data_IF_611215860344
#
_entry.id   IF_611215860344
#
_cell.length_a   1.000
_cell.length_b   1.000
_cell.length_c   1.000
_cell.angle_alpha   90.00
_cell.angle_beta   90.00
_cell.angle_gamma   90.00
#
_symmetry.space_group_name_H-M   'P 1'
#
loop_
_entity.id
_entity.type
_entity.pdbx_description
1 polymer ?
#
# COMPACT_ATOMS: atom_id res chain seq x y z
N UNK A 1 -1.74 2.19 8.63
CA UNK A 1 -2.42 1.54 7.47
C UNK A 1 -2.02 2.49 6.27
N UNK A 2 -2.14 3.35 6.40
CA UNK A 2 -1.92 4.73 5.01
C UNK A 2 -0.59 4.55 4.73
N UNK A 3 0.00 4.59 5.45
CA UNK A 3 1.50 4.51 4.86
C UNK A 3 1.96 3.31 3.92
N UNK A 4 1.19 1.97 4.24
CA UNK A 4 1.33 0.15 3.52
C UNK A 4 0.68 0.85 2.29
N UNK A 5 -0.64 1.12 2.37
CA UNK A 5 -1.34 1.61 0.57
C UNK A 5 -0.50 2.74 0.11
N UNK A 6 -0.03 3.22 0.86
CA UNK A 6 0.52 4.50 -0.12
C UNK A 6 1.56 4.11 -1.09
N UNK A 7 2.66 2.93 0.15
CA UNK A 7 3.65 2.46 -0.71
C UNK A 7 3.28 1.72 -2.11
N UNK A 8 1.87 0.79 -1.64
CA UNK A 8 1.70 0.16 -2.56
C UNK A 8 1.25 0.74 -4.07
N UNK A 9 0.68 2.06 -3.64
CA UNK A 9 0.20 2.82 -4.86
C UNK A 9 1.28 3.49 -5.43
N UNK A 10 2.24 3.90 -4.92
CA UNK A 10 3.01 4.68 -5.35
C UNK A 10 4.19 4.34 -6.22
N UNK A 11 5.36 3.28 -5.29
CA UNK A 11 6.49 2.74 -5.53
C UNK A 11 6.97 1.63 -4.91
N UNK A 12 6.38 0.17 -4.77
CA UNK A 12 6.24 -0.61 -3.93
C UNK A 12 7.46 -0.81 -3.98
N UNK A 13 7.76 -0.77 -2.56
CA UNK A 13 9.11 -0.89 -2.55
C UNK A 13 9.25 -1.87 -1.43
N UNK A 14 10.55 -2.95 -0.86
CA UNK A 14 10.54 -3.78 0.11
C UNK A 14 10.12 -3.48 1.33
N UNK A 15 9.40 -3.75 2.13
CA UNK A 15 8.97 -3.08 3.94
C UNK A 15 10.45 -2.89 4.66
N UNK A 16 11.66 -2.81 4.31
CA UNK A 16 13.08 -2.29 5.52
C UNK A 16 12.83 -1.15 5.11
N UNK A 17 13.22 -0.41 6.35
CA UNK A 17 13.83 1.10 6.05
C UNK A 17 12.75 2.31 5.78
N UNK A 18 11.32 1.33 6.10
CA UNK A 18 10.31 2.72 6.04
C UNK A 18 10.31 3.66 6.41
N UNK A 19 11.23 3.80 7.54
CA UNK A 19 11.50 4.64 8.25
C UNK A 19 11.76 5.67 7.23
N UNK A 20 13.07 5.92 7.04
CA UNK A 20 13.73 6.75 5.92
C UNK A 20 12.96 6.76 4.78
N UNK A 21 12.32 5.83 3.84
CA UNK A 21 11.09 5.82 2.68
C UNK A 21 10.43 7.04 2.73
N UNK A 22 10.21 7.21 4.54
CA UNK A 22 8.68 7.95 4.71
C UNK A 22 9.07 9.46 4.51
N UNK A 23 10.87 10.29 4.67
CA UNK A 23 10.77 11.05 5.16
C UNK A 23 10.60 12.13 4.47
N UNK A 24 10.32 11.74 2.69
CA UNK A 24 9.96 12.79 1.49
C UNK A 24 8.74 13.02 1.63
N UNK A 25 8.00 12.28 2.70
CA UNK A 25 6.09 12.81 2.18
C UNK A 25 6.05 13.82 3.46
N UNK A 26 5.11 14.06 2.84
CA UNK A 26 4.55 14.99 4.08
C UNK A 26 3.87 14.03 5.00
N UNK A 27 3.46 14.54 6.03
CA UNK A 27 3.24 13.91 7.01
C UNK A 27 1.59 14.23 7.23
N UNK A 28 0.95 15.31 6.76
CA UNK A 28 -0.31 16.18 6.81
C UNK A 28 -1.11 15.48 5.38
N UNK A 29 -0.32 15.14 4.68
CA UNK A 29 -0.76 14.73 3.42
C UNK A 29 -0.95 13.16 3.48
N UNK A 30 -0.80 13.07 4.08
CA UNK A 30 -0.65 11.32 4.22
C UNK A 30 -1.29 11.02 5.43
N UNK A 31 -2.07 11.98 6.42
CA UNK A 31 -2.58 12.12 7.69
C UNK A 31 -2.28 11.39 8.85
N UNK A 32 -0.90 11.41 8.69
CA UNK A 32 0.11 10.78 10.15
C UNK A 32 0.29 11.83 10.65
N UNK A 33 -0.01 11.68 12.57
CA UNK A 33 0.61 12.92 13.38
C UNK A 33 2.03 12.22 13.69
N UNK A 34 2.81 13.65 13.97
CA UNK A 34 4.36 13.81 15.18
C UNK A 34 4.63 12.46 15.86
N UNK A 35 3.94 11.99 16.36
CA UNK A 35 3.63 10.42 17.56
C UNK A 35 3.88 9.40 16.48
N UNK A 36 2.92 9.32 15.52
CA UNK A 36 3.24 8.43 14.73
C UNK A 36 4.19 8.39 13.87
N UNK A 37 4.74 9.10 13.25
CA UNK A 37 6.02 9.03 13.01
C UNK A 37 7.06 8.83 12.97
N UNK A 38 7.23 8.75 14.88
CA UNK A 38 8.14 8.11 15.69
C UNK A 38 7.95 6.63 16.19
N UNK A 39 6.53 6.34 15.60
CA UNK A 39 6.15 5.06 15.36
C UNK A 39 6.44 3.91 14.15
N UNK A 40 6.71 4.81 13.13
CA UNK A 40 7.75 4.01 12.11
C UNK A 40 8.37 3.08 12.06
N UNK A 41 8.25 1.42 12.03
CA UNK A 41 9.04 1.01 12.06
C UNK A 41 9.02 -0.64 11.13
N UNK A 42 9.80 -1.55 10.77
CA UNK A 42 9.50 -2.29 9.71
C UNK A 42 9.11 -3.18 10.30
N UNK A 43 8.89 -3.73 11.98
CA UNK A 43 7.92 -4.77 12.30
C UNK A 43 6.70 -4.23 12.50
N UNK A 44 6.62 -3.01 12.48
CA UNK A 44 5.03 -2.64 12.92
C UNK A 44 4.33 -2.57 11.24
N UNK A 45 5.17 -2.28 10.56
CA UNK A 45 4.53 -2.47 8.97
C UNK A 45 4.31 -4.01 8.09
N UNK A 46 5.32 -4.93 8.77
CA UNK A 46 5.54 -6.02 8.62
C UNK A 46 4.20 -6.57 9.23
N UNK A 47 3.50 -6.18 10.93
CA UNK A 47 2.56 -6.36 10.96
C UNK A 47 1.63 -6.05 10.74
N UNK A 48 1.29 -4.44 9.77
CA UNK A 48 -0.05 -3.92 9.29
C UNK A 48 0.07 -4.72 7.69
N UNK A 49 0.98 -5.03 7.46
CA UNK A 49 0.57 -5.47 5.65
C UNK A 49 0.12 -7.42 6.46
N UNK A 50 0.50 -7.88 6.90
CA UNK A 50 0.26 -9.13 7.66
C UNK A 50 -1.80 -8.93 8.22
N UNK A 51 -2.06 -8.12 8.87
CA UNK A 51 -3.39 -8.12 9.34
C UNK A 51 -4.53 -7.72 8.42
N UNK A 52 -3.81 -6.63 7.07
CA UNK A 52 -4.41 -6.37 5.92
C UNK A 52 -4.39 -7.26 5.42
N UNK A 53 -3.59 -7.90 5.04
CA UNK A 53 -3.74 -9.21 4.02
C UNK A 53 -5.11 -10.53 5.02
N UNK A 54 -4.87 -10.92 6.17
CA UNK A 54 -6.03 -11.32 6.45
C UNK A 54 -7.11 -10.68 6.74
N UNK A 55 -7.52 -9.20 6.46
CA UNK A 55 -8.49 -8.54 6.27
C UNK A 55 -9.21 -8.62 4.83
N UNK A 56 -9.85 -8.23 4.87
CA UNK A 56 -11.04 -8.20 3.42
C UNK A 56 -10.00 -6.84 2.09
N UNK A 57 -8.44 -7.04 2.36
CA UNK A 57 -7.91 -6.18 1.47
C UNK A 57 -8.63 -5.73 0.08
N UNK A 58 -8.99 -6.75 -0.74
CA UNK A 58 -9.64 -6.56 -2.06
C UNK A 58 -10.22 -5.23 -1.92
N UNK A 59 -11.37 -5.60 -0.95
CA UNK A 59 -12.20 -4.49 -0.74
C UNK A 59 -11.48 -2.82 -0.80
N UNK A 60 -10.16 -2.95 -0.34
CA UNK A 60 -10.07 -1.52 0.57
C UNK A 60 -9.47 -0.97 -0.97
N UNK A 61 -8.50 -1.51 -2.22
CA UNK A 61 -8.41 -1.53 -3.41
C UNK A 61 -9.47 -1.15 -4.34
N UNK A 62 -11.19 -1.89 -4.19
CA UNK A 62 -11.65 -1.71 -4.83
C UNK A 62 -12.94 -0.47 -4.91
N UNK A 63 -12.58 0.07 -3.03
CA UNK A 63 -13.55 1.30 -2.56
C UNK A 63 -12.84 2.64 -3.06
N UNK A 64 -11.53 1.88 -2.86
CA UNK A 64 -10.43 3.71 -3.27
C UNK A 64 -10.68 3.62 -4.80
N UNK A 65 -10.44 2.84 -5.55
CA UNK A 65 -10.89 2.51 -7.33
C UNK A 65 -12.04 3.64 -7.77
N UNK A 66 -13.45 3.17 -6.97
CA UNK A 66 -14.27 3.34 -6.91
C UNK A 66 -14.30 4.72 -6.80
N UNK A 67 -13.69 5.33 -5.42
CA UNK A 67 -13.73 6.25 -5.18
C UNK A 67 -13.17 7.45 -6.28
N UNK A 68 -11.89 6.98 -6.85
CA UNK A 68 -10.93 7.94 -7.61
C UNK A 68 -11.86 8.15 -8.75
N UNK A 69 -12.53 7.30 -9.73
CA UNK A 69 -13.90 7.14 -10.57
C UNK A 69 -14.61 8.74 -10.38
N UNK A 70 -15.50 8.45 -8.73
CA UNK A 70 -16.30 9.75 -8.74
C UNK A 70 -15.75 11.07 -8.73
N UNK A 71 -14.62 11.14 -8.05
CA UNK A 71 -13.72 12.29 -7.69
C UNK A 71 -13.40 12.70 -8.82
N UNK A 72 -12.63 12.18 -9.77
CA UNK A 72 -12.08 12.41 -11.20
C UNK A 72 -12.83 12.19 -11.87
N UNK A 73 -14.30 11.98 -11.91
CA UNK A 73 -15.18 11.73 -13.21
C UNK A 73 -14.43 10.83 -14.33
N UNK A 74 -13.42 9.74 -13.58
CA UNK A 74 -13.23 9.02 -14.69
C UNK A 74 -14.21 8.64 -15.88
N UNK A 75 -13.99 8.69 -16.97
CA UNK A 75 -14.52 7.97 -18.20
C UNK A 75 -14.43 6.06 -17.80
N UNK A 76 -15.40 5.59 -17.99
CA UNK A 76 -15.20 3.86 -17.85
C UNK A 76 -16.36 3.57 -18.85
N UNK A 77 -16.23 4.21 -19.94
CA UNK A 77 -16.86 3.64 -21.03
C UNK A 77 -15.99 2.52 -21.96
N UNK A 78 -14.42 2.89 -21.35
CA UNK A 78 -13.69 2.22 -21.82
C UNK A 78 -12.52 1.05 -20.70
N UNK A 79 -12.69 0.01 -20.43
CA UNK A 79 -11.39 -0.14 -19.33
C UNK A 79 -10.30 -1.34 -19.95
N UNK A 80 -9.24 -0.53 -19.99
CA UNK A 80 -8.71 -1.82 -20.49
C UNK A 80 -7.92 -2.24 -19.23
N UNK A 81 -8.00 -3.67 -19.12
CA UNK A 81 -7.64 -4.50 -18.19
C UNK A 81 -6.30 -4.94 -18.33
N UNK A 82 -5.02 -4.99 -18.10
CA UNK A 82 -3.84 -5.30 -18.60
C UNK A 82 -3.34 -6.11 -17.18
N UNK A 83 -3.60 -7.72 -17.77
CA UNK A 83 -3.16 -8.88 -16.58
C UNK A 83 -1.99 -9.34 -16.43
N UNK A 84 -0.94 -8.63 -17.15
CA UNK A 84 0.47 -9.18 -16.66
C UNK A 84 0.49 -9.39 -15.17
N UNK A 85 0.62 -10.55 -14.76
CA UNK A 85 0.39 -11.15 -13.55
C UNK A 85 2.46 -11.52 -13.35
N UNK A 86 2.92 -11.47 -12.53
CA UNK A 86 4.46 -12.06 -12.03
C UNK A 86 4.19 -12.45 -10.69
N UNK A 87 4.32 -13.83 -11.15
CA UNK A 87 3.90 -14.87 -10.12
C UNK A 87 5.39 -15.70 -9.78
N UNK A 88 6.33 -15.38 -8.20
CA UNK A 88 7.27 -16.13 -7.96
C UNK A 88 7.10 -17.23 -7.04
N UNK A 89 7.48 -18.22 -7.23
CA UNK A 89 7.77 -19.48 -6.82
C UNK A 89 8.76 -20.26 -6.28
N UNK A 90 9.07 -20.38 -5.05
CA UNK A 90 10.37 -20.82 -4.88
C UNK A 90 10.59 -21.76 -3.59
N UNK A 91 11.02 -23.46 -3.69
CA UNK A 91 11.14 -24.18 -2.25
C UNK A 91 12.27 -23.21 -1.52
N UNK A 92 11.65 -22.22 -0.48
CA UNK A 92 12.79 -21.58 0.36
C UNK A 92 13.32 -23.03 1.47
N UNK A 93 14.41 -24.07 1.06
CA UNK A 93 15.12 -24.51 1.74
C UNK A 93 15.98 -23.90 3.19
N UNK A 94 15.33 -23.97 4.32
CA UNK A 94 16.22 -23.72 5.40
C UNK A 94 16.27 -22.28 6.09
N UNK A 95 15.14 -21.67 5.55
CA UNK A 95 14.29 -20.43 6.79
C UNK A 95 13.70 -20.72 7.79
#
# INVERSE_FOLDING_TARGET
MTLLIHNILTTPNSLYEMADWSKPLDPDAIGLHPEELACIGDDRIGKALQAFYDSRHKEVFFRLALRAIKVFELDCSQIHHDTTTVTFAGKYAGW
#
